data_IF_228401782912
#
_entry.id   IF_228401782912
#
_cell.length_a   1.000
_cell.length_b   1.000
_cell.length_c   1.000
_cell.angle_alpha   90.00
_cell.angle_beta   90.00
_cell.angle_gamma   90.00
#
_symmetry.space_group_name_H-M   'P 1'
#
loop_
_entity.id
_entity.type
_entity.pdbx_description
1 polymer ?
#
# COMPACT_ATOMS: atom_id res chain seq x y z
N UNK A 1 -7.15 -11.06 -23.38
CA UNK A 1 -7.61 -9.45 -23.70
C UNK A 1 -8.83 -10.12 -23.29
N UNK A 2 -9.44 -9.51 -22.51
CA UNK A 2 -11.35 -9.94 -22.04
C UNK A 2 -12.19 -9.21 -23.28
N UNK A 3 -12.86 -9.53 -23.36
CA UNK A 3 -13.49 -8.74 -24.92
C UNK A 3 -14.91 -8.45 -24.03
N UNK A 4 -15.43 -9.02 -22.92
CA UNK A 4 -16.45 -8.63 -21.92
C UNK A 4 -16.50 -7.40 -21.17
N UNK A 5 -15.04 -6.97 -21.10
CA UNK A 5 -14.50 -5.57 -20.62
C UNK A 5 -14.71 -4.56 -21.65
N UNK A 6 -14.11 -4.64 -23.38
CA UNK A 6 -14.31 -3.91 -23.77
C UNK A 6 -16.13 -3.36 -24.18
N UNK A 7 -16.40 -4.52 -24.19
CA UNK A 7 -18.23 -4.18 -24.42
C UNK A 7 -18.80 -3.19 -23.26
N UNK A 8 -18.39 -3.06 -22.63
CA UNK A 8 -18.83 -2.72 -21.12
C UNK A 8 -18.34 -0.90 -21.36
N UNK A 9 -16.61 -0.86 -21.76
CA UNK A 9 -16.41 0.82 -21.72
C UNK A 9 -16.97 1.32 -22.80
N UNK A 10 -17.47 0.45 -23.75
CA UNK A 10 -18.32 1.04 -24.94
C UNK A 10 -19.53 1.97 -24.71
N UNK A 11 -19.98 1.38 -23.77
CA UNK A 11 -21.67 1.74 -23.00
C UNK A 11 -21.60 2.27 -22.15
N UNK A 12 -20.42 2.43 -20.79
CA UNK A 12 -20.78 2.90 -19.62
C UNK A 12 -19.23 3.97 -19.49
N UNK A 13 -19.31 5.29 -18.77
CA UNK A 13 -18.36 5.78 -18.32
C UNK A 13 -17.84 5.42 -16.92
N UNK A 14 -16.38 5.41 -16.87
CA UNK A 14 -15.76 4.40 -15.87
C UNK A 14 -16.64 5.59 -14.17
N UNK A 15 -17.02 4.69 -13.84
CA UNK A 15 -16.89 5.56 -12.25
C UNK A 15 -15.80 5.93 -11.41
N UNK A 16 -16.23 7.15 -10.45
CA UNK A 16 -15.04 7.59 -9.82
C UNK A 16 -14.84 6.27 -8.49
N UNK A 17 -13.47 6.87 -8.11
CA UNK A 17 -12.90 6.12 -7.01
C UNK A 17 -12.79 7.77 -5.77
N UNK A 18 -13.29 7.14 -4.64
CA UNK A 18 -13.36 7.67 -3.83
C UNK A 18 -12.67 7.61 -2.65
N UNK A 19 -12.04 9.12 -1.66
CA UNK A 19 -11.66 8.52 0.00
C UNK A 19 -12.77 8.26 0.79
N UNK A 20 -12.29 7.95 1.92
CA UNK A 20 -12.86 7.76 2.91
C UNK A 20 -14.02 9.36 3.15
N UNK A 21 -12.91 10.21 3.05
CA UNK A 21 -13.62 11.70 3.90
C UNK A 21 -14.25 12.16 2.07
N UNK A 22 -14.45 11.52 1.26
CA UNK A 22 -15.68 11.83 0.12
C UNK A 22 -14.80 12.69 -1.62
N UNK A 23 -13.45 12.73 -0.74
CA UNK A 23 -12.08 13.57 -2.19
C UNK A 23 -12.27 12.30 -2.78
N UNK A 24 -12.18 13.55 -4.34
CA UNK A 24 -12.18 12.58 -5.67
C UNK A 24 -11.38 11.96 -5.62
N UNK A 25 -10.28 10.99 -6.14
CA UNK A 25 -9.15 10.35 -6.34
C UNK A 25 -8.84 10.19 -7.53
N UNK A 26 -9.54 9.67 -8.52
CA UNK A 26 -10.02 9.32 -9.83
C UNK A 26 -11.59 9.62 -10.63
N UNK A 27 -11.36 10.26 -11.67
CA UNK A 27 -12.75 10.56 -12.02
C UNK A 27 -12.49 10.52 -14.11
N UNK A 28 -13.81 10.66 -14.83
CA UNK A 28 -13.46 10.78 -16.05
C UNK A 28 -13.71 11.43 -16.78
N UNK A 29 -13.60 12.58 -17.59
CA UNK A 29 -14.39 13.42 -18.61
C UNK A 29 -14.11 13.07 -20.39
N UNK A 30 -14.78 14.08 -20.92
CA UNK A 30 -14.82 13.68 -22.24
C UNK A 30 -14.01 15.01 -22.47
N UNK A 31 -13.07 15.00 -23.72
CA UNK A 31 -12.76 15.80 -24.20
C UNK A 31 -13.33 16.47 -25.24
N UNK A 32 -12.56 17.53 -25.99
CA UNK A 32 -13.55 18.43 -27.01
C UNK A 32 -13.78 17.10 -28.31
N UNK A 33 -13.24 15.99 -28.75
CA UNK A 33 -13.29 14.79 -29.31
C UNK A 33 -14.00 14.08 -28.56
N UNK A 34 -15.07 13.89 -27.64
CA UNK A 34 -16.10 12.95 -27.39
C UNK A 34 -14.90 11.61 -26.48
N UNK A 35 -13.55 12.07 -26.31
CA UNK A 35 -12.81 10.43 -25.70
C UNK A 35 -13.00 10.64 -24.40
N UNK A 36 -13.24 9.90 -24.01
CA UNK A 36 -12.99 9.26 -22.05
C UNK A 36 -11.76 9.46 -21.77
N UNK A 37 -11.10 10.71 -20.75
CA UNK A 37 -9.93 10.74 -20.13
C UNK A 37 -10.25 10.68 -18.81
N UNK A 38 -9.83 9.86 -18.36
CA UNK A 38 -9.56 9.45 -17.16
C UNK A 38 -8.53 10.13 -16.09
N UNK A 39 -9.00 10.90 -15.15
CA UNK A 39 -7.81 12.66 -14.26
C UNK A 39 -8.06 11.57 -12.92
N UNK A 40 -6.77 11.96 -12.19
CA UNK A 40 -6.34 11.73 -10.85
C UNK A 40 -5.91 12.67 -10.03
N UNK A 41 -6.87 13.57 -9.52
CA UNK A 41 -6.22 14.55 -9.17
C UNK A 41 -5.20 14.92 -8.09
N UNK A 42 -5.15 13.92 -7.39
CA UNK A 42 -3.66 14.08 -6.48
C UNK A 42 -2.18 13.33 -7.02
N UNK A 43 -2.05 13.39 -8.37
CA UNK A 43 -1.22 13.27 -9.52
C UNK A 43 -0.19 11.70 -8.62
N UNK A 44 0.80 12.03 -8.37
CA UNK A 44 1.83 11.10 -7.79
C UNK A 44 0.96 10.72 -6.39
N UNK A 45 0.88 11.68 -5.96
CA UNK A 45 0.32 10.83 -4.41
C UNK A 45 -0.38 9.78 -4.23
N UNK A 46 -0.91 9.10 -4.73
CA UNK A 46 -2.06 8.10 -4.93
C UNK A 46 -1.29 7.05 -5.58
N UNK A 47 -0.41 7.58 -6.74
CA UNK A 47 -0.22 6.59 -8.10
C UNK A 47 -0.40 4.77 -7.64
N UNK A 48 0.73 4.90 -6.79
CA UNK A 48 0.31 3.48 -6.30
C UNK A 48 -0.41 2.48 -5.98
N UNK A 49 -1.63 3.23 -4.84
CA UNK A 49 -2.85 2.53 -4.75
C UNK A 49 -3.68 2.60 -5.63
N UNK A 50 -3.74 3.82 -6.54
CA UNK A 50 -5.19 4.02 -7.38
C UNK A 50 -4.74 3.55 -8.62
N UNK A 51 -3.30 3.37 -9.01
CA UNK A 51 -2.97 2.79 -10.17
C UNK A 51 -3.38 3.72 -11.34
N UNK A 52 -3.30 2.97 -12.32
CA UNK A 52 -3.82 4.26 -13.90
C UNK A 52 -4.84 2.97 -14.57
N UNK A 53 -5.23 3.87 -15.57
CA UNK A 53 -5.78 2.71 -17.06
C UNK A 53 -5.44 2.46 -18.31
N UNK A 54 -4.22 3.50 -18.56
CA UNK A 54 -3.55 3.14 -19.54
C UNK A 54 -2.16 2.12 -19.34
N UNK A 55 -1.74 1.57 -20.91
CA UNK A 55 -0.67 1.15 -20.51
C UNK A 55 -1.18 -0.77 -19.93
N UNK A 56 -1.94 -0.99 -20.39
CA UNK A 56 -2.35 -2.21 -19.20
C UNK A 56 -3.65 -1.61 -17.89
N UNK A 57 -3.40 -2.12 -17.06
CA UNK A 57 -4.28 -1.43 -15.39
C UNK A 57 -3.36 -2.08 -14.55
N UNK A 58 -3.47 -0.92 -13.69
CA UNK A 58 -3.06 -1.29 -12.33
C UNK A 58 -3.32 -1.09 -10.97
N UNK A 59 -3.43 -1.16 -9.48
CA UNK A 59 -3.80 -0.61 -8.47
C UNK A 59 -5.17 -1.17 -8.69
N UNK A 60 -6.02 -0.12 -7.78
CA UNK A 60 -7.80 0.16 -7.78
C UNK A 60 -7.94 -0.19 -9.10
N UNK A 61 -7.52 1.03 -10.04
CA UNK A 61 -8.03 1.14 -11.38
C UNK A 61 -8.03 -0.52 -11.95
N UNK A 62 -7.43 -1.25 -11.80
CA UNK A 62 -7.33 -2.78 -12.44
C UNK A 62 -8.26 -4.02 -11.31
N UNK A 63 -7.94 -3.43 -10.34
CA UNK A 63 -8.48 -4.79 -9.03
C UNK A 63 -10.32 -4.40 -9.10
N UNK A 64 -10.90 -2.89 -8.96
CA UNK A 64 -12.46 -2.59 -8.78
C UNK A 64 -12.51 -2.04 -10.65
N UNK A 65 -11.93 -3.00 -11.86
CA UNK A 65 -12.21 -3.15 -12.87
C UNK A 65 -13.92 -3.07 -13.19
N UNK A 66 -13.96 -3.94 -12.83
CA UNK A 66 -15.12 -4.27 -13.20
C UNK A 66 -16.52 -3.65 -12.70
N UNK A 67 -16.56 -2.91 -11.03
CA UNK A 67 -17.26 -2.36 -10.35
C UNK A 67 -17.16 -1.04 -11.01
N UNK A 68 -16.06 -0.26 -11.41
CA UNK A 68 -16.15 1.22 -11.86
C UNK A 68 -16.55 0.93 -13.20
N UNK A 69 -16.77 0.07 -14.02
CA UNK A 69 -17.53 -0.70 -15.43
C UNK A 69 -19.10 -0.91 -15.43
N UNK A 70 -19.43 -1.15 -14.04
CA UNK A 70 -20.97 -1.72 -14.19
C UNK A 70 -21.51 -0.36 -13.62
N UNK A 71 -22.66 -0.22 -14.13
CA UNK A 71 -24.18 0.95 -13.84
C UNK A 71 -25.07 -0.11 -13.13
N UNK A 72 -25.23 0.30 -11.54
CA UNK A 72 -26.36 -0.04 -10.77
C UNK A 72 -27.17 1.29 -10.99
N UNK A 73 -27.38 2.42 -11.85
CA UNK A 73 -28.25 2.72 -12.54
C UNK A 73 -30.17 2.50 -12.70
N UNK A 74 -30.89 3.48 -11.88
CA UNK A 74 -32.13 2.71 -12.38
C UNK A 74 -32.80 2.57 -13.60
N UNK A 75 -33.12 1.27 -14.20
CA UNK A 75 -33.63 0.80 -15.81
C UNK A 75 -33.99 1.96 -16.37
N UNK A 76 -34.67 2.99 -15.84
CA UNK A 76 -35.30 4.29 -16.49
C UNK A 76 -34.31 4.87 -16.82
N UNK A 77 -33.35 5.11 -16.25
CA UNK A 77 -32.33 6.06 -16.82
C UNK A 77 -31.57 5.67 -17.70
N UNK A 78 -30.92 4.12 -17.42
CA UNK A 78 -30.55 3.56 -18.07
C UNK A 78 -31.12 3.65 -19.69
N UNK A 79 -32.04 3.12 -19.94
CA UNK A 79 -32.81 3.21 -20.98
C UNK A 79 -32.61 4.94 -22.00
N UNK A 80 -33.56 5.85 -20.86
CA UNK A 80 -33.28 7.01 -21.33
C UNK A 80 -31.89 7.19 -22.14
N UNK A 81 -30.83 6.69 -21.41
CA UNK A 81 -29.27 7.34 -21.90
C UNK A 81 -29.06 6.44 -23.21
N UNK A 82 -29.74 4.89 -23.43
CA UNK A 82 -29.68 4.47 -24.80
C UNK A 82 -30.25 5.26 -25.56
N UNK A 83 -31.29 5.93 -26.26
CA UNK A 83 -31.99 6.56 -26.56
C UNK A 83 -31.31 7.54 -26.90
N UNK A 84 -30.02 8.47 -26.31
CA UNK A 84 -30.00 9.66 -25.64
C UNK A 84 -29.05 9.33 -26.57
N UNK A 85 -28.12 7.87 -26.50
CA UNK A 85 -26.60 7.74 -27.22
C UNK A 85 -25.70 8.05 -26.22
N UNK A 86 -26.24 8.27 -24.64
CA UNK A 86 -25.43 8.88 -23.68
C UNK A 86 -24.97 7.82 -23.28
N UNK A 87 -23.50 7.57 -22.60
CA UNK A 87 -23.26 6.41 -21.86
C UNK A 87 -23.96 6.51 -20.58
N UNK A 88 -23.73 5.03 -19.76
CA UNK A 88 -24.64 5.14 -18.73
C UNK A 88 -23.07 5.24 -17.24
N UNK A 89 -23.22 5.60 -16.13
CA UNK A 89 -22.04 6.12 -14.76
C UNK A 89 -21.52 4.62 -14.56
N UNK A 90 -20.88 4.04 -14.45
CA UNK A 90 -20.27 3.23 -13.94
C UNK A 90 -20.53 3.74 -12.29
N UNK A 91 -20.32 2.45 -11.16
CA UNK A 91 -20.70 2.63 -9.95
C UNK A 91 -19.07 3.60 -9.32
N UNK A 92 -19.39 3.72 -8.22
CA UNK A 92 -18.15 4.41 -7.78
C UNK A 92 -17.72 3.54 -6.56
N UNK A 93 -16.40 3.79 -6.65
CA UNK A 93 -15.75 2.95 -5.45
C UNK A 93 -15.03 4.05 -4.31
N UNK A 94 -15.67 3.66 -3.04
CA UNK A 94 -15.49 4.66 -2.05
C UNK A 94 -14.29 3.56 -0.73
N UNK A 95 -13.05 4.29 -1.09
CA UNK A 95 -12.01 3.72 -0.43
C UNK A 95 -11.86 4.03 0.92
N UNK A 96 -11.23 3.22 1.88
CA UNK A 96 -10.63 3.71 3.10
C UNK A 96 -9.55 4.72 3.65
N UNK A 97 -9.03 5.09 2.75
CA UNK A 97 -8.28 6.15 2.62
C UNK A 97 -8.21 7.50 3.34
N UNK A 98 -7.50 8.72 3.84
CA UNK A 98 -7.88 9.73 4.38
C UNK A 98 -6.83 10.40 3.80
N UNK A 99 -7.63 11.28 2.84
CA UNK A 99 -6.56 12.19 1.82
C UNK A 99 -5.38 13.19 3.33
N UNK A 100 -5.68 13.40 4.26
CA UNK A 100 -5.11 14.38 4.82
C UNK A 100 -4.00 13.26 5.69
N UNK A 101 -4.28 11.99 6.21
CA UNK A 101 -3.24 11.46 6.46
C UNK A 101 -2.19 10.76 5.52
N UNK A 102 -2.72 10.66 4.32
CA UNK A 102 -1.97 10.26 2.40
C UNK A 102 -0.93 11.19 2.48
N UNK A 103 -1.39 12.66 2.77
CA UNK A 103 -1.23 13.97 2.24
C UNK A 103 0.69 13.27 3.87
N UNK A 104 0.02 13.51 5.05
CA UNK A 104 1.24 13.98 5.74
C UNK A 104 2.42 12.10 5.89
N UNK A 105 2.05 11.46 5.29
CA UNK A 105 3.00 10.15 5.20
C UNK A 105 3.56 10.20 3.94
N UNK A 106 3.07 10.74 2.77
CA UNK A 106 3.54 11.47 1.60
C UNK A 106 4.79 12.19 1.44
N UNK A 107 4.39 13.38 2.58
CA UNK A 107 5.33 14.77 2.57
C UNK A 107 6.71 13.98 3.69
N UNK A 108 5.96 13.12 4.91
CA UNK A 108 6.98 12.66 6.09
C UNK A 108 8.01 11.32 5.10
N UNK A 109 8.03 11.04 4.12
CA UNK A 109 8.26 10.13 2.81
C UNK A 109 9.57 10.73 2.27
N UNK A 110 9.66 12.43 1.96
CA UNK A 110 10.25 13.11 1.38
C UNK A 110 10.83 12.31 0.18
N UNK A 111 12.28 12.91 -0.28
CA UNK A 111 12.56 12.25 -1.37
C UNK A 111 13.28 10.05 -1.20
N UNK A 112 12.95 10.20 -0.10
CA UNK A 112 13.38 9.05 0.21
C UNK A 112 12.82 7.22 -0.03
N UNK A 113 13.33 6.36 -1.01
CA UNK A 113 13.38 5.39 -1.19
C UNK A 113 12.17 4.61 -0.61
N UNK A 114 10.50 3.96 -0.42
CA UNK A 114 10.37 2.92 0.94
C UNK A 114 8.96 3.60 0.15
N UNK A 115 8.27 2.63 1.70
CA UNK A 115 7.04 3.15 1.78
C UNK A 115 6.39 3.17 3.39
N UNK A 116 4.99 4.30 3.43
CA UNK A 116 4.27 4.28 4.81
C UNK A 116 3.64 3.67 4.54
N UNK A 117 2.89 3.08 5.54
CA UNK A 117 1.24 2.50 5.38
C UNK A 117 0.71 2.51 6.94
N UNK A 118 -0.45 2.99 6.62
CA UNK A 118 -0.92 3.38 7.89
C UNK A 118 -2.34 2.21 7.89
N UNK A 119 -2.36 1.21 9.16
CA UNK A 119 -3.63 0.84 9.28
C UNK A 119 -4.26 0.69 10.62
N UNK A 120 -5.56 1.29 10.51
CA UNK A 120 -6.43 1.41 11.63
C UNK A 120 -6.56 0.01 12.39
N UNK A 121 -5.92 -0.79 13.75
CA UNK A 121 -5.74 -2.22 14.47
C UNK A 121 -6.90 -2.02 14.29
N UNK A 122 -7.83 -2.02 14.81
CA UNK A 122 -9.47 -2.52 15.40
C UNK A 122 -10.28 -3.12 13.76
N UNK A 123 -9.68 -2.27 13.11
CA UNK A 123 -10.68 -2.72 11.69
C UNK A 123 -9.97 -3.50 10.21
N UNK A 124 -8.30 -3.28 10.02
CA UNK A 124 -7.85 -3.21 9.49
C UNK A 124 -7.66 -2.62 8.30
N UNK A 125 -8.40 -1.44 7.69
CA UNK A 125 -8.79 -0.34 7.01
C UNK A 125 -7.67 0.53 7.28
N UNK A 126 -6.90 -0.03 5.81
CA UNK A 126 -5.67 0.80 5.13
C UNK A 126 -6.29 2.25 5.11
N UNK A 127 -5.49 3.34 6.12
CA UNK A 127 -6.05 4.63 6.11
C UNK A 127 -4.94 5.97 5.05
N UNK A 128 -3.62 5.04 5.08
CA UNK A 128 -2.66 5.40 4.23
C UNK A 128 -1.78 4.61 3.32
N UNK A 129 -1.21 4.71 2.01
CA UNK A 129 -0.57 3.60 1.57
C UNK A 129 0.62 4.57 0.34
N UNK A 130 1.32 5.11 1.09
CA UNK A 130 2.46 5.69 -0.03
C UNK A 130 3.81 4.67 -0.16
N UNK A 131 3.96 4.91 -1.75
CA UNK A 131 5.38 4.19 -2.21
C UNK A 131 6.12 5.08 -2.43
N UNK A 132 7.57 5.33 -2.81
CA UNK A 132 8.62 5.76 -3.10
C UNK A 132 9.85 5.48 -3.98
N UNK A 133 10.69 5.51 -5.16
CA UNK A 133 9.71 6.36 -5.97
C UNK A 133 8.69 6.09 -6.83
N UNK A 134 7.68 7.73 -6.75
CA UNK A 134 6.63 6.90 -7.88
C UNK A 134 6.50 7.93 -9.27
N UNK A 135 5.02 8.00 -9.77
CA UNK A 135 5.19 8.82 -10.95
C UNK A 135 3.80 9.16 -10.65
N UNK A 136 3.74 10.19 -11.73
CA UNK A 136 2.57 11.02 -12.42
C UNK A 136 1.26 10.13 -13.16
N UNK A 137 0.58 9.51 -12.38
CA UNK A 137 -0.85 8.60 -13.82
C UNK A 137 -1.14 9.76 -14.62
N UNK A 138 -0.87 10.74 -14.45
CA UNK A 138 -2.07 11.93 -15.81
C UNK A 138 -0.36 11.90 -16.68
N UNK A 139 0.42 11.52 -16.54
CA UNK A 139 1.54 12.07 -17.41
C UNK A 139 1.95 10.55 -18.28
N UNK A 140 1.30 9.58 -17.80
CA UNK A 140 1.84 8.59 -18.28
C UNK A 140 2.40 8.05 -20.14
N UNK A 141 1.80 9.15 -20.94
CA UNK A 141 2.14 8.74 -22.00
C UNK A 141 3.88 9.50 -22.35
N UNK A 142 3.92 10.13 -21.86
CA UNK A 142 5.24 11.19 -22.15
C UNK A 142 6.33 10.45 -20.68
N UNK A 143 6.30 9.53 -20.17
CA UNK A 143 7.02 9.20 -19.36
C UNK A 143 7.43 7.37 -19.08
N UNK A 144 6.28 6.91 -20.31
CA UNK A 144 6.56 5.03 -19.75
C UNK A 144 7.51 4.31 -20.21
N UNK A 145 7.74 5.09 -20.99
CA UNK A 145 9.72 4.26 -21.59
C UNK A 145 10.63 4.54 -20.96
N UNK A 146 10.45 5.64 -20.07
CA UNK A 146 11.96 6.26 -19.09
C UNK A 146 11.39 5.10 -17.95
N UNK A 147 10.69 5.06 -17.35
CA UNK A 147 9.99 4.48 -16.01
C UNK A 147 9.72 2.94 -15.98
N UNK A 148 9.90 2.76 -17.48
CA UNK A 148 9.93 0.87 -17.88
C UNK A 148 11.02 0.72 -17.85
N UNK A 149 12.07 1.26 -18.86
CA UNK A 149 13.49 0.63 -18.78
C UNK A 149 14.19 1.22 -17.98
N UNK A 150 14.08 2.26 -16.74
CA UNK A 150 15.08 2.48 -15.70
C UNK A 150 15.02 1.31 -14.66
N UNK A 151 15.24 0.56 -14.59
CA UNK A 151 15.32 -0.52 -13.71
C UNK A 151 15.85 -0.33 -11.67
N UNK A 152 16.54 0.68 -11.88
CA UNK A 152 17.61 1.22 -11.10
C UNK A 152 16.16 2.33 -10.12
N UNK A 153 15.50 3.14 -10.17
CA UNK A 153 14.69 3.41 -9.77
C UNK A 153 12.84 2.32 -9.54
N UNK A 154 12.75 1.48 -10.37
CA UNK A 154 11.74 0.88 -10.00
C UNK A 154 10.58 1.80 -9.49
N UNK A 155 10.24 2.83 -10.60
CA UNK A 155 8.87 3.42 -10.28
C UNK A 155 7.63 2.88 -10.09
N UNK A 156 7.46 2.20 -10.80
CA UNK A 156 6.18 1.00 -10.90
C UNK A 156 6.05 0.40 -9.71
N UNK A 157 6.51 -0.34 -9.05
CA UNK A 157 7.04 -1.10 -7.80
C UNK A 157 6.51 -0.16 -6.15
N UNK A 158 4.93 -0.99 -6.03
CA UNK A 158 4.74 -0.70 -5.34
C UNK A 158 5.21 -1.61 -3.81
N UNK A 159 5.85 -0.31 -3.23
CA UNK A 159 7.10 -0.96 -2.39
C UNK A 159 6.37 -1.34 -0.98
N UNK A 160 5.16 -0.99 -0.48
CA UNK A 160 4.05 -0.96 0.57
C UNK A 160 3.53 -2.70 0.53
N UNK A 161 3.26 -3.09 -1.33
CA UNK A 161 2.62 -4.24 -0.93
C UNK A 161 3.84 -5.60 -1.88
N UNK A 162 4.31 -4.98 -2.56
CA UNK A 162 5.47 -6.03 -3.10
C UNK A 162 6.71 -5.67 -2.72
N UNK A 163 7.21 -4.84 -2.06
CA UNK A 163 8.83 -4.36 -1.48
C UNK A 163 8.94 -5.79 -0.35
N UNK A 164 9.86 -6.48 -0.37
CA UNK A 164 10.76 -7.15 0.44
C UNK A 164 11.65 -6.77 1.62
N UNK A 165 11.65 -6.40 2.59
CA UNK A 165 12.40 -6.44 3.62
C UNK A 165 13.00 -7.06 4.79
N UNK A 166 14.20 -7.07 5.11
CA UNK A 166 14.21 -7.30 6.52
C UNK A 166 13.76 -6.70 7.61
N UNK A 167 12.71 -7.29 8.81
CA UNK A 167 12.03 -6.90 9.62
C UNK A 167 12.82 -6.47 10.56
N UNK A 168 13.97 -6.48 10.79
CA UNK A 168 15.40 -6.50 11.63
C UNK A 168 14.39 -6.56 13.30
N UNK A 169 14.13 -5.70 13.96
CA UNK A 169 13.82 -5.85 15.71
C UNK A 169 12.18 -5.90 15.96
N UNK A 170 12.24 -5.31 14.78
CA UNK A 170 10.43 -5.88 14.55
C UNK A 170 9.81 -7.34 14.52
N UNK A 171 11.05 -8.34 14.30
CA UNK A 171 10.58 -9.68 14.17
C UNK A 171 11.00 -9.99 15.87
N UNK A 172 11.70 -9.28 16.31
CA UNK A 172 10.88 -9.63 18.10
C UNK A 172 10.10 -9.78 18.53
N UNK A 173 8.97 -9.44 18.34
CA UNK A 173 7.46 -9.81 18.59
C UNK A 173 6.81 -11.03 18.10
N UNK A 174 6.74 -11.40 16.88
CA UNK A 174 6.81 -12.98 16.94
C UNK A 174 7.75 -14.00 18.00
N UNK A 175 9.12 -13.79 18.12
CA UNK A 175 10.11 -14.38 18.43
C UNK A 175 9.42 -14.10 20.40
N UNK A 176 8.95 -13.74 21.12
CA UNK A 176 8.25 -13.32 21.82
C UNK A 176 7.33 -14.16 22.39
N UNK A 177 6.52 -13.47 21.06
CA UNK A 177 4.97 -14.67 21.22
C UNK A 177 5.46 -16.07 21.49
N UNK A 178 6.08 -16.58 20.38
CA UNK A 178 6.56 -17.68 20.47
C UNK A 178 6.70 -18.32 21.43
N UNK A 179 7.97 -17.89 22.35
CA UNK A 179 8.77 -17.74 23.22
C UNK A 179 7.66 -18.14 24.46
N UNK A 180 7.02 -17.56 24.52
CA UNK A 180 5.55 -17.15 25.83
C UNK A 180 4.24 -18.60 25.50
N UNK A 181 4.15 -18.93 24.30
CA UNK A 181 3.53 -19.77 23.81
C UNK A 181 4.29 -21.48 24.10
N UNK A 182 5.34 -21.38 23.87
CA UNK A 182 6.01 -22.70 24.27
C UNK A 182 6.57 -22.66 26.03
N UNK A 183 6.36 -21.66 26.78
CA UNK A 183 6.99 -21.52 27.71
C UNK A 183 5.57 -20.73 28.72
N UNK A 184 4.43 -20.74 28.75
CA UNK A 184 3.12 -20.29 29.45
C UNK A 184 3.20 -20.41 30.99
N UNK A 185 3.81 -20.91 31.16
CA UNK A 185 4.44 -21.09 32.93
C UNK A 185 5.32 -20.15 33.52
N UNK A 186 6.16 -20.13 32.41
CA UNK A 186 7.59 -19.85 33.18
C UNK A 186 8.28 -18.60 31.85
N UNK A 187 7.96 -18.41 30.98
CA UNK A 187 8.61 -16.83 30.31
C UNK A 187 8.78 -15.88 31.12
N UNK A 188 7.98 -15.53 32.23
CA UNK A 188 8.08 -14.89 33.06
C UNK A 188 9.43 -14.69 34.14
N UNK A 189 10.27 -15.85 33.85
CA UNK A 189 10.81 -16.37 34.71
C UNK A 189 12.40 -16.34 33.50
N UNK A 190 12.41 -16.11 32.46
CA UNK A 190 13.57 -16.04 31.24
C UNK A 190 14.60 -14.88 31.90
N UNK A 191 15.69 -14.83 32.11
CA UNK A 191 16.73 -14.04 32.78
C UNK A 191 17.83 -14.34 31.62
N UNK A 192 18.74 -13.37 31.45
CA UNK A 192 19.86 -13.12 30.47
C UNK A 192 20.69 -12.01 30.73
N UNK A 193 22.02 -12.27 31.37
CA UNK A 193 23.27 -11.54 31.01
C UNK A 193 23.44 -11.07 29.94
N UNK A 194 23.40 -9.86 29.31
CA UNK A 194 23.71 -9.38 28.63
C UNK A 194 25.48 -8.44 28.24
N UNK A 195 26.17 -9.08 27.44
CA UNK A 195 27.16 -8.41 27.91
C UNK A 195 27.52 -7.68 26.62
N UNK A 196 26.78 -7.25 25.64
CA UNK A 196 26.81 -6.70 24.54
C UNK A 196 27.10 -7.28 23.24
N UNK A 197 27.65 -8.72 23.56
CA UNK A 197 27.98 -9.57 22.19
C UNK A 197 27.73 -11.03 22.46
N UNK A 198 27.46 -11.93 21.42
CA UNK A 198 27.47 -13.41 22.10
C UNK A 198 27.46 -14.42 20.71
N UNK A 199 27.79 -15.29 20.82
CA UNK A 199 28.33 -16.70 19.96
C UNK A 199 27.27 -17.62 20.00
N UNK A 200 26.87 -17.47 18.99
CA UNK A 200 25.42 -18.81 18.34
C UNK A 200 25.74 -19.43 16.96
N UNK A 201 25.77 -20.51 17.23
CA UNK A 201 26.44 -21.52 16.07
C UNK A 201 27.67 -20.97 15.25
N UNK A 202 28.37 -20.60 15.84
CA UNK A 202 29.55 -19.83 15.48
C UNK A 202 29.52 -18.45 14.70
N UNK A 203 27.95 -18.11 14.87
CA UNK A 203 28.20 -16.56 14.36
C UNK A 203 27.88 -15.83 15.32
N UNK A 204 28.63 -14.33 15.61
CA UNK A 204 28.75 -13.22 16.22
C UNK A 204 27.91 -12.28 16.48
N UNK A 205 26.79 -12.54 17.05
CA UNK A 205 25.58 -11.54 17.61
C UNK A 205 26.18 -10.46 18.36
N UNK A 206 25.87 -9.47 17.93
CA UNK A 206 26.25 -7.79 18.67
C UNK A 206 24.50 -7.33 19.01
N UNK A 207 24.62 -6.89 19.94
CA UNK A 207 23.69 -5.32 20.18
C UNK A 207 24.32 -3.87 19.34
N UNK A 208 23.52 -3.27 19.09
CA UNK A 208 23.61 -2.01 18.67
C UNK A 208 24.76 -1.30 19.22
N UNK A 209 25.74 -1.28 18.85
CA UNK A 209 26.93 -0.55 19.29
C UNK A 209 27.79 -1.24 20.45
N UNK A 210 27.54 -2.89 20.51
CA UNK A 210 27.49 -3.44 21.61
C UNK A 210 27.45 -3.16 22.97
N UNK A 211 26.36 -2.47 22.97
CA UNK A 211 25.56 -2.03 24.05
C UNK A 211 25.59 -3.04 24.97
N UNK A 212 26.04 -3.50 26.28
CA UNK A 212 26.05 -3.99 27.28
C UNK A 212 24.53 -3.18 27.95
N UNK A 213 24.13 -4.35 28.17
CA UNK A 213 22.62 -4.53 28.79
C UNK A 213 22.52 -5.21 30.26
N UNK A 214 23.51 -6.32 30.88
CA UNK A 214 23.28 -6.03 32.06
C UNK A 214 22.26 -7.41 32.36
N UNK A 215 22.10 -7.84 33.09
CA UNK A 215 20.74 -8.81 33.69
C UNK A 215 19.45 -8.15 32.80
N UNK A 216 18.73 -8.91 32.06
CA UNK A 216 17.70 -8.50 31.56
C UNK A 216 16.29 -9.36 31.57
N UNK A 217 15.40 -9.58 32.09
CA UNK A 217 13.81 -10.24 31.72
C UNK A 217 13.70 -10.02 30.52
N UNK A 218 12.45 -10.84 29.92
CA UNK A 218 11.99 -10.78 28.49
C UNK A 218 11.70 -9.56 28.47
N UNK A 219 10.44 -8.87 29.45
CA UNK A 219 10.27 -7.25 29.67
C UNK A 219 11.07 -6.54 28.78
N UNK A 220 12.52 -6.22 29.79
CA UNK A 220 13.65 -5.59 29.55
C UNK A 220 13.95 -6.02 28.35
N UNK A 221 14.61 -6.96 27.92
CA UNK A 221 15.18 -7.83 26.61
C UNK A 221 14.59 -6.84 25.44
N UNK A 222 13.13 -7.01 25.34
CA UNK A 222 12.19 -6.42 24.32
C UNK A 222 12.20 -5.17 24.39
N UNK A 223 12.12 -4.25 25.39
CA UNK A 223 12.39 -2.87 25.41
C UNK A 223 13.41 -1.96 25.05
N UNK A 224 14.31 -3.20 25.37
CA UNK A 224 16.50 -2.60 24.87
C UNK A 224 16.40 -3.12 23.52
N UNK A 225 15.64 -3.85 22.88
CA UNK A 225 15.67 -4.37 21.45
C UNK A 225 17.30 -5.30 21.73
N UNK A 226 17.02 -6.44 22.94
CA UNK A 226 18.74 -7.04 23.32
C UNK A 226 18.59 -8.36 21.85
N UNK A 227 19.76 -7.71 21.10
CA UNK A 227 19.69 -8.68 20.51
C UNK A 227 20.56 -10.15 20.85
N UNK A 228 21.25 -10.04 22.00
CA UNK A 228 22.13 -11.20 22.28
C UNK A 228 21.35 -12.12 23.13
N UNK A 229 19.80 -11.32 23.57
CA UNK A 229 19.17 -12.25 25.00
C UNK A 229 17.70 -12.52 23.78
N UNK A 230 17.45 -12.12 22.81
CA UNK A 230 16.37 -12.91 21.36
C UNK A 230 17.43 -13.70 20.57
N UNK A 231 18.35 -13.81 20.85
CA UNK A 231 19.07 -15.12 19.86
C UNK A 231 18.93 -16.58 20.83
N UNK A 232 19.04 -16.65 21.63
CA UNK A 232 19.05 -17.32 22.84
C UNK A 232 17.59 -17.83 23.41
N UNK A 233 16.29 -16.99 23.06
CA UNK A 233 15.07 -17.43 23.11
C UNK A 233 14.71 -18.72 22.12
#
# INVERSE_FOLDING_TARGET
YNKRNSSLSDQTKRGQILSANQKILAYSENNEAGDEIRHYPYENMFAHIIGYTSYGKAGLESVCNSDLLTSHEKLMKQLSNGVASKKNIGDNVITTLDTRLQKAAYEALEDYRGAVVAIEPKTGKVRALVSKPDFDPNKLDDIWDKITSDSSESCLLNRATQGLYPPGSTYKVLTALEYMEEHPNSYKNFSYECDGQTIVNSVRISCYENEEHGEVDLDRAFAKSCNTAFVTL
#
